data_IF_785592514304
#
_entry.id   IF_785592514304
#
_cell.length_a   1.000
_cell.length_b   1.000
_cell.length_c   1.000
_cell.angle_alpha   90.00
_cell.angle_beta   90.00
_cell.angle_gamma   90.00
#
_symmetry.space_group_name_H-M   'P 1'
#
loop_
_entity.id
_entity.type
_entity.pdbx_description
1 polymer ?
#
# COMPACT_ATOMS: atom_id res chain seq x y z
N UNK A 1 -13.06 -1.08 -10.20
CA UNK A 1 -14.26 -1.33 -9.32
C UNK A 1 -14.39 -2.85 -8.60
N UNK A 2 -13.30 -2.97 -7.74
CA UNK A 2 -13.42 -4.42 -7.01
C UNK A 2 -13.85 -3.80 -5.65
N UNK A 3 -14.73 -4.73 -5.09
CA UNK A 3 -15.14 -4.83 -4.06
C UNK A 3 -15.00 -6.07 -2.85
N UNK A 4 -14.30 -5.89 -2.05
CA UNK A 4 -13.05 -6.89 -1.34
C UNK A 4 -14.76 -7.35 -0.35
N UNK A 5 -15.33 -6.67 -0.02
CA UNK A 5 -17.05 -7.46 0.94
C UNK A 5 -17.61 -8.82 0.27
N UNK A 6 -17.38 -8.81 -1.10
CA UNK A 6 -18.10 -9.98 -1.86
C UNK A 6 -17.22 -10.58 -2.81
N UNK A 7 -15.64 -9.75 -3.09
CA UNK A 7 -14.85 -10.37 -3.60
C UNK A 7 -13.73 -10.29 -2.93
N UNK A 8 -13.48 -11.40 -1.70
CA UNK A 8 -12.52 -11.42 -0.68
C UNK A 8 -10.80 -11.98 -0.97
N UNK A 9 -11.07 -12.38 -2.38
CA UNK A 9 -10.13 -12.83 -2.74
C UNK A 9 -9.50 -11.47 -4.02
N UNK A 10 -8.19 -10.68 -3.89
CA UNK A 10 -8.21 -9.59 -5.05
C UNK A 10 -7.18 -10.79 -6.14
N UNK A 11 -6.78 -9.57 -6.91
CA UNK A 11 -6.28 -10.21 -8.64
C UNK A 11 -5.00 -8.91 -8.22
N UNK A 12 -3.74 -9.24 -8.92
CA UNK A 12 -2.94 -7.94 -9.16
C UNK A 12 -2.98 -7.09 -9.17
N UNK A 13 -4.00 -6.74 -10.27
CA UNK A 13 -4.41 -5.48 -10.32
C UNK A 13 -5.40 -4.96 -9.41
N UNK A 14 -5.78 -5.25 -8.56
CA UNK A 14 -6.54 -5.37 -7.23
C UNK A 14 -5.78 -4.46 -5.73
N UNK A 15 -5.30 -5.01 -6.01
CA UNK A 15 -3.83 -5.03 -4.42
C UNK A 15 -2.55 -5.81 -4.80
N UNK A 16 -1.53 -5.32 -4.43
CA UNK A 16 -0.28 -6.22 -4.26
C UNK A 16 -0.57 -7.51 -3.11
N UNK A 17 0.21 -8.55 -4.07
CA UNK A 17 -0.22 -9.99 -3.39
C UNK A 17 0.10 -9.58 -1.93
N UNK A 18 1.82 -8.82 -1.32
CA UNK A 18 1.87 -9.27 -0.33
C UNK A 18 1.40 -9.23 0.67
N UNK A 19 0.04 -7.86 0.65
CA UNK A 19 -0.54 -7.14 1.55
C UNK A 19 -1.68 -8.80 1.75
N UNK A 20 -2.67 -9.28 1.36
CA UNK A 20 -3.92 -10.12 1.49
C UNK A 20 -3.40 -11.34 1.59
N UNK A 21 -1.71 -11.73 1.55
CA UNK A 21 -1.08 -13.19 2.15
C UNK A 21 -0.64 -12.74 4.02
N UNK A 22 -0.89 -11.70 4.04
CA UNK A 22 -0.59 -11.29 5.82
C UNK A 22 -2.02 -12.18 6.36
N UNK A 23 -3.22 -11.85 5.36
CA UNK A 23 -4.18 -12.53 6.00
C UNK A 23 -4.73 -13.48 5.76
N UNK A 24 -3.79 -14.56 5.15
CA UNK A 24 -4.05 -15.73 4.36
C UNK A 24 -4.73 -16.05 3.03
N UNK A 25 -5.13 -14.71 2.63
CA UNK A 25 -5.77 -15.13 1.17
C UNK A 25 -4.66 -15.31 0.32
N UNK A 26 -5.00 -16.33 -0.11
CA UNK A 26 -4.53 -16.68 -1.94
C UNK A 26 -4.41 -15.45 -2.42
N UNK A 27 -3.31 -15.11 -3.01
CA UNK A 27 -3.15 -14.51 -3.85
C UNK A 27 -1.54 -14.84 -5.01
N UNK A 28 -2.05 -14.29 -6.30
CA UNK A 28 -0.22 -14.50 -6.87
C UNK A 28 0.50 -14.31 -6.46
N UNK A 29 2.08 -14.67 -6.18
CA UNK A 29 3.28 -14.31 -6.41
C UNK A 29 3.90 -14.04 -7.07
N UNK A 30 5.21 -12.99 -7.10
CA UNK A 30 6.23 -12.83 -8.47
C UNK A 30 6.24 -14.29 -8.89
N UNK A 31 6.78 -14.09 -9.91
CA UNK A 31 7.31 -15.68 -10.44
C UNK A 31 8.71 -16.53 -9.33
N UNK A 32 8.34 -17.75 -8.59
CA UNK A 32 9.34 -18.33 -7.99
C UNK A 32 9.01 -17.72 -6.43
N UNK A 33 8.64 -17.40 -5.88
CA UNK A 33 7.85 -16.98 -4.81
C UNK A 33 6.67 -17.34 -4.38
N UNK A 34 6.39 -17.94 -2.68
CA UNK A 34 5.37 -18.62 -2.67
C UNK A 34 5.21 -17.95 -1.40
N UNK A 35 3.90 -17.38 -1.23
CA UNK A 35 2.96 -16.23 0.09
C UNK A 35 2.41 -16.92 0.96
N UNK A 36 2.06 -18.80 0.61
CA UNK A 36 1.79 -19.57 1.33
C UNK A 36 1.93 -19.46 3.23
N UNK A 37 3.16 -19.17 3.50
CA UNK A 37 3.38 -19.18 5.13
C UNK A 37 3.03 -17.83 5.38
N UNK A 38 2.95 -16.70 4.72
CA UNK A 38 3.21 -15.09 5.44
C UNK A 38 1.88 -14.56 6.41
N UNK A 39 0.83 -15.99 6.17
CA UNK A 39 -0.38 -15.56 7.00
C UNK A 39 0.31 -14.85 8.66
N UNK A 40 -0.39 -14.16 9.24
CA UNK A 40 -0.14 -13.51 10.34
C UNK A 40 -1.27 -13.38 10.98
N UNK A 41 -2.32 -12.56 10.21
CA UNK A 41 -3.36 -12.28 10.55
C UNK A 41 -4.93 -12.95 10.33
N UNK A 42 -5.96 -12.87 10.98
CA UNK A 42 -7.24 -13.92 10.63
C UNK A 42 -7.92 -13.07 9.15
N UNK A 43 -8.45 -13.93 8.31
CA UNK A 43 -8.68 -14.04 6.85
C UNK A 43 -9.69 -12.89 6.84
N UNK A 44 -10.82 -12.85 7.66
CA UNK A 44 -11.73 -11.99 8.02
C UNK A 44 -11.49 -10.63 8.49
N UNK A 45 -10.18 -10.07 8.96
CA UNK A 45 -10.41 -8.81 8.63
C UNK A 45 -9.81 -8.27 7.45
N UNK A 46 -9.34 -8.75 7.01
CA UNK A 46 -9.15 -8.43 5.42
C UNK A 46 -9.75 -7.93 4.51
N UNK A 47 -11.11 -7.78 4.85
CA UNK A 47 -11.66 -7.04 3.47
C UNK A 47 -12.00 -5.69 4.40
N UNK A 48 -12.28 -5.82 5.61
CA UNK A 48 -12.43 -4.48 6.48
C UNK A 48 -10.84 -3.54 6.43
N UNK A 49 -9.64 -4.36 6.10
CA UNK A 49 -8.97 -3.31 5.51
C UNK A 49 -8.56 -2.84 3.92
N UNK A 50 -9.36 -3.93 3.25
CA UNK A 50 -9.40 -3.11 2.00
C UNK A 50 -10.17 -1.96 1.55
N UNK A 51 -11.30 -1.79 2.34
CA UNK A 51 -12.69 -1.21 2.13
C UNK A 51 -11.80 -0.17 2.38
N UNK A 52 -11.27 -0.34 3.43
CA UNK A 52 -10.63 1.38 4.36
C UNK A 52 -9.26 2.12 3.37
N UNK A 53 -8.75 0.92 2.67
CA UNK A 53 -7.86 1.42 1.61
C UNK A 53 -8.75 1.75 0.18
N UNK A 54 -9.36 1.32 -0.19
CA UNK A 54 -10.25 1.56 -1.25
C UNK A 54 -10.84 3.34 -0.50
N UNK A 55 -11.07 3.25 0.36
CA UNK A 55 -12.00 4.63 1.17
C UNK A 55 -10.90 5.98 1.46
N UNK A 56 -9.89 5.86 1.61
CA UNK A 56 -8.65 6.38 1.43
C UNK A 56 -7.94 7.08 0.36
N UNK A 57 -8.02 6.05 -0.36
CA UNK A 57 -7.80 6.02 -2.25
C UNK A 57 -8.68 7.24 -2.74
N UNK A 58 -9.83 7.09 -2.03
CA UNK A 58 -10.98 7.78 -3.35
C UNK A 58 -10.53 9.59 -1.81
N UNK A 59 -10.84 9.73 -0.76
CA UNK A 59 -10.56 10.70 -0.09
C UNK A 59 -8.76 11.72 -0.89
N UNK A 60 -8.60 10.69 -1.56
CA UNK A 60 -7.46 11.70 -2.35
C UNK A 60 -5.93 12.03 -1.13
N UNK A 61 -5.88 11.96 0.17
CA UNK A 61 -4.84 12.31 0.23
C UNK A 61 -3.63 10.94 0.93
N UNK A 62 -3.94 9.94 0.40
CA UNK A 62 -2.88 8.92 0.23
C UNK A 62 -3.87 7.78 1.64
N UNK A 63 -2.98 6.55 1.07
CA UNK A 63 -3.58 5.56 2.30
C UNK A 63 -2.69 5.52 3.41
N UNK A 64 -3.19 5.91 4.27
CA UNK A 64 -2.79 5.74 5.76
C UNK A 64 -3.61 4.97 6.89
N UNK A 65 -3.34 4.01 7.50
CA UNK A 65 -5.08 3.33 7.78
C UNK A 65 -4.24 2.77 9.46
N UNK A 66 -4.78 3.27 10.56
CA UNK A 66 -4.88 2.13 12.11
C UNK A 66 -5.58 1.69 11.83
N UNK A 67 -4.79 0.17 12.83
CA UNK A 67 -5.60 -1.25 13.16
C UNK A 67 -5.31 -1.77 13.86
N UNK A 68 -6.32 -2.48 14.80
CA UNK A 68 -5.77 -3.32 15.89
C UNK A 68 -6.01 -4.80 15.30
N UNK A 69 -5.05 -5.88 15.00
CA UNK A 69 -5.21 -6.65 14.72
C UNK A 69 -4.88 -8.01 15.55
N UNK A 70 -5.10 -9.39 15.89
CA UNK A 70 -4.86 -10.14 16.29
C UNK A 70 -3.76 -11.11 15.53
N UNK A 71 -3.11 -11.42 16.52
CA UNK A 71 -2.24 -12.49 15.55
C UNK A 71 -2.59 -13.96 15.66
N UNK A 72 -3.17 -14.58 13.95
CA UNK A 72 -3.46 -15.68 14.74
C UNK A 72 -1.45 -16.96 14.76
N UNK A 73 -1.92 -18.49 14.83
CA UNK A 73 -0.52 -19.31 15.02
C UNK A 73 -0.43 -19.09 13.63
N UNK A 74 1.36 -19.20 13.62
CA UNK A 74 1.95 -19.30 12.56
C UNK A 74 3.44 -19.45 12.59
N UNK A 75 3.65 -21.20 12.83
CA UNK A 75 4.81 -22.29 13.34
C UNK A 75 5.88 -21.75 12.44
N UNK A 76 5.82 -22.08 11.26
CA UNK A 76 6.73 -21.51 10.29
C UNK A 76 7.78 -20.38 10.55
N UNK A 77 6.69 -19.30 10.52
CA UNK A 77 7.00 -17.74 11.31
C UNK A 77 7.68 -17.52 12.97
N UNK A 78 7.28 -18.72 13.61
CA UNK A 78 7.51 -18.55 14.83
C UNK A 78 6.78 -18.07 15.45
N UNK A 79 5.43 -17.24 15.12
CA UNK A 79 4.78 -16.25 16.08
C UNK A 79 3.14 -17.09 16.50
N UNK A 80 2.89 -16.79 17.70
CA UNK A 80 2.01 -17.20 18.17
C UNK A 80 0.46 -17.21 18.36
N UNK A 81 -0.38 -17.15 18.32
CA UNK A 81 -1.79 -16.85 18.10
C UNK A 81 -2.20 -16.13 19.14
N UNK A 82 -2.85 -14.78 19.42
CA UNK A 82 -3.46 -14.04 20.58
C UNK A 82 -2.89 -12.93 21.03
N UNK A 83 -1.64 -12.68 20.32
CA UNK A 83 -1.04 -11.16 20.19
C UNK A 83 -1.71 -10.36 19.93
N UNK A 84 -2.35 -9.19 20.72
CA UNK A 84 -2.85 -7.78 20.36
C UNK A 84 -1.76 -6.77 19.37
N UNK A 85 -1.70 -6.43 18.43
CA UNK A 85 -0.99 -5.93 18.07
C UNK A 85 -1.26 -4.78 17.37
N UNK A 86 -1.07 -3.04 17.23
CA UNK A 86 -1.46 -2.08 16.41
C UNK A 86 -0.40 -2.12 15.72
N UNK A 87 -1.18 -2.02 14.24
CA UNK A 87 -0.68 -1.72 12.98
C UNK A 87 -0.94 -0.23 11.96
N UNK A 88 0.12 0.50 11.49
CA UNK A 88 -0.42 1.33 11.19
C UNK A 88 0.20 1.15 9.46
N UNK A 89 -0.95 0.97 8.64
CA UNK A 89 -0.79 0.84 7.19
C UNK A 89 -0.54 2.10 6.46
N UNK A 90 1.37 1.86 6.36
CA UNK A 90 0.96 3.38 4.93
C UNK A 90 1.26 2.42 3.32
N UNK A 91 0.80 2.69 2.39
CA UNK A 91 0.49 2.37 1.37
C UNK A 91 0.91 2.99 0.45
N UNK A 92 1.58 3.32 -0.39
CA UNK A 92 2.55 3.92 -1.82
C UNK A 92 1.02 3.63 -2.72
N UNK A 93 0.61 5.08 -2.76
CA UNK A 93 -0.38 5.26 -4.16
C UNK A 93 0.16 6.55 -4.95
N UNK A 94 -0.85 7.19 -5.91
CA UNK A 94 -0.84 8.20 -6.35
C UNK A 94 -2.00 9.45 -5.82
N UNK A 95 -1.77 9.74 -4.49
CA UNK A 95 -3.01 10.59 -4.20
C UNK A 95 -3.20 11.82 -4.98
N UNK A 96 -4.75 11.81 -5.31
CA UNK A 96 -5.28 12.68 -6.10
C UNK A 96 -5.20 14.05 -5.63
N UNK A 97 -5.26 14.40 -4.57
CA UNK A 97 -5.35 15.58 -4.06
C UNK A 97 -3.94 16.50 -4.20
N UNK A 98 -2.80 15.34 -3.88
CA UNK A 98 -1.24 15.65 -4.38
C UNK A 98 -1.63 15.87 -5.79
N UNK A 99 -1.82 15.24 -6.70
CA UNK A 99 -1.13 15.45 -7.77
C UNK A 99 -2.13 16.75 -8.74
N UNK A 100 -3.11 16.76 -8.37
CA UNK A 100 -3.81 17.64 -8.68
C UNK A 100 -3.26 19.75 -7.87
N UNK A 101 -2.45 18.84 -6.69
CA UNK A 101 -1.72 20.22 -6.16
C UNK A 101 -0.24 20.44 -7.03
N UNK A 102 -0.08 19.75 -8.50
CA UNK A 102 0.70 19.55 -8.87
C UNK A 102 1.01 20.78 -10.48
N UNK A 103 1.89 21.76 -10.85
CA UNK A 103 2.04 22.49 -11.91
C UNK A 103 1.77 21.51 -13.17
N UNK A 104 0.52 21.99 -14.22
CA UNK A 104 0.18 21.19 -15.23
C UNK A 104 0.77 20.16 -16.26
N UNK A 105 2.29 20.96 -16.64
CA UNK A 105 3.48 20.59 -17.11
C UNK A 105 4.26 19.28 -15.85
N UNK A 106 4.57 19.34 -15.07
CA UNK A 106 4.79 18.33 -14.32
C UNK A 106 3.80 17.23 -14.44
N UNK A 107 2.35 17.32 -14.09
CA UNK A 107 1.35 16.35 -13.93
C UNK A 107 1.42 16.03 -16.02
N UNK A 108 1.59 15.99 -16.81
CA UNK A 108 2.15 16.07 -17.96
C UNK A 108 2.88 14.76 -18.43
N UNK A 109 3.83 15.44 -17.25
CA UNK A 109 5.32 14.44 -17.62
C UNK A 109 5.18 12.94 -16.72
N UNK A 110 4.30 13.34 -15.42
CA UNK A 110 4.31 12.26 -15.22
C UNK A 110 2.94 11.22 -16.08
N UNK A 111 2.24 11.75 -16.66
CA UNK A 111 0.66 11.34 -17.92
C UNK A 111 1.69 10.70 -18.67
N UNK A 112 3.00 10.98 -18.80
CA UNK A 112 3.39 10.38 -19.95
C UNK A 112 3.74 8.62 -19.92
N UNK A 113 3.67 8.43 -18.59
CA UNK A 113 3.68 6.87 -18.03
C UNK A 113 5.10 5.98 -18.59
N UNK A 114 5.64 5.28 -19.50
CA UNK A 114 6.22 4.55 -19.52
C UNK A 114 7.08 5.17 -20.66
N UNK A 115 6.51 5.61 -21.24
CA UNK A 115 7.80 6.58 -22.57
C UNK A 115 8.62 7.76 -22.16
N UNK A 116 7.73 8.60 -20.55
CA UNK A 116 8.58 10.06 -20.46
C UNK A 116 9.32 9.69 -19.10
N UNK A 117 9.91 10.70 -18.24
CA UNK A 117 10.49 11.53 -17.09
C UNK A 117 10.32 10.56 -16.28
N UNK A 118 8.98 9.97 -15.89
CA UNK A 118 9.01 9.52 -14.83
C UNK A 118 7.69 8.17 -14.71
N UNK A 119 8.72 7.16 -16.15
CA UNK A 119 8.63 6.05 -15.99
C UNK A 119 8.40 4.98 -14.73
N UNK A 120 7.17 4.65 -14.76
CA UNK A 120 6.87 3.72 -13.60
C UNK A 120 6.72 4.70 -12.36
N UNK A 121 6.53 5.75 -12.20
CA UNK A 121 6.10 6.29 -11.21
C UNK A 121 4.83 6.12 -10.85
N UNK A 122 4.44 6.00 -9.64
CA UNK A 122 4.98 6.11 -7.88
C UNK A 122 5.40 4.68 -7.84
N UNK A 123 5.59 3.58 -8.41
CA UNK A 123 5.51 2.07 -8.57
C UNK A 123 6.97 1.43 -8.88
N UNK A 124 8.28 2.34 -8.81
CA UNK A 124 8.89 2.12 -9.33
C UNK A 124 9.37 -0.06 -9.15
N UNK A 125 10.16 -0.03 -10.66
CA UNK A 125 10.61 -1.62 -10.49
C UNK A 125 11.42 -2.18 -9.55
N UNK A 126 11.77 -2.85 -8.87
CA UNK A 126 12.83 -3.26 -7.62
C UNK A 126 13.97 -4.09 -8.23
N UNK A 127 13.78 -5.11 -9.22
CA UNK A 127 14.67 -5.52 -9.75
C UNK A 127 14.98 -5.44 -11.09
N UNK A 128 14.39 -4.62 -11.62
CA UNK A 128 14.71 -3.83 -12.97
C UNK A 128 14.46 -2.39 -13.57
N UNK A 129 14.31 -1.67 -12.38
CA UNK A 129 14.35 -0.40 -12.55
C UNK A 129 15.66 0.59 -11.17
N UNK A 130 16.81 0.00 -10.80
CA UNK A 130 18.39 0.13 -10.09
C UNK A 130 18.72 1.39 -9.73
N UNK A 131 18.42 2.23 -11.26
CA UNK A 131 18.86 3.65 -11.01
C UNK A 131 17.76 4.26 -11.09
N UNK A 132 17.45 5.51 -10.12
CA UNK A 132 16.52 6.32 -10.24
C UNK A 132 17.87 8.11 -10.61
N UNK A 133 17.19 8.92 -11.27
CA UNK A 133 17.12 10.12 -11.95
C UNK A 133 17.40 10.87 -10.39
N UNK A 134 17.50 11.89 -10.35
CA UNK A 134 17.53 12.79 -9.26
C UNK A 134 16.13 13.53 -9.09
N UNK A 135 15.27 13.91 -9.94
CA UNK A 135 14.32 13.84 -10.30
C UNK A 135 13.27 12.96 -9.47
N UNK A 136 12.98 12.10 -10.14
CA UNK A 136 12.41 10.85 -9.96
C UNK A 136 12.79 10.42 -8.29
N UNK A 137 14.18 10.60 -7.84
CA UNK A 137 14.04 10.31 -6.13
C UNK A 137 13.27 11.52 -5.98
N UNK A 138 13.79 12.61 -6.49
CA UNK A 138 12.98 14.07 -5.38
C UNK A 138 11.56 14.24 -5.85
N UNK A 139 10.68 13.68 -6.78
CA UNK A 139 9.50 14.03 -6.91
C UNK A 139 8.31 12.60 -6.09
N UNK A 140 9.27 11.17 -5.81
CA UNK A 140 9.05 10.46 -4.70
C UNK A 140 9.35 10.67 -3.34
N UNK A 141 10.11 11.23 -3.65
CA UNK A 141 10.63 11.95 -1.90
C UNK A 141 9.69 13.30 -1.27
N UNK A 142 8.99 13.77 -2.39
CA UNK A 142 8.04 15.02 -2.09
C UNK A 142 6.78 14.16 -1.81
N UNK A 143 6.13 13.21 -2.89
CA UNK A 143 5.10 12.73 -2.89
C UNK A 143 4.53 11.88 -1.26
N UNK A 144 5.51 11.17 -0.66
CA UNK A 144 6.07 10.59 0.19
C UNK A 144 6.25 11.66 1.85
N UNK A 145 6.59 12.67 1.72
CA UNK A 145 6.23 13.61 2.64
C UNK A 145 4.96 14.01 2.59
N UNK A 146 4.68 14.43 1.49
CA UNK A 146 2.97 15.49 1.59
C UNK A 146 1.60 14.26 2.08
N UNK A 147 2.24 13.18 2.00
CA UNK A 147 1.21 12.20 2.45
C UNK A 147 1.55 11.63 4.14
N UNK A 148 2.53 12.01 4.18
CA UNK A 148 3.10 12.14 5.99
C UNK A 148 1.95 13.76 6.39
N UNK A 149 2.29 14.64 5.71
CA UNK A 149 1.73 15.64 6.33
C UNK A 149 -0.28 15.36 6.18
N UNK A 150 -0.11 15.62 5.01
CA UNK A 150 -1.81 15.56 5.07
C UNK A 150 -2.29 14.67 5.99
N UNK A 151 -1.48 13.19 6.63
CA UNK A 151 -2.18 12.45 7.59
C UNK A 151 -1.94 13.03 9.21
N UNK A 152 -0.94 13.65 9.24
CA UNK A 152 0.20 14.28 10.55
C UNK A 152 -0.70 13.83 11.98
N UNK A 153 -2.00 14.33 11.52
CA UNK A 153 -2.80 14.15 12.81
C UNK A 153 -3.54 13.02 13.18
N UNK A 154 -3.49 11.76 11.93
CA UNK A 154 -3.57 10.44 12.61
C UNK A 154 -2.79 9.86 13.03
N UNK A 155 -1.40 10.12 11.90
CA UNK A 155 -0.40 9.08 12.68
C UNK A 155 0.03 9.71 14.16
N UNK A 156 0.06 11.52 14.63
CA UNK A 156 0.35 11.52 15.95
C UNK A 156 -0.61 10.86 17.04
N UNK A 157 -2.29 10.50 16.82
CA UNK A 157 -2.81 10.05 17.31
C UNK A 157 -2.60 8.60 17.75
N UNK A 158 -2.26 7.78 16.09
CA UNK A 158 -1.52 6.70 16.44
C UNK A 158 -0.09 6.36 17.22
N UNK A 159 0.89 7.63 17.30
CA UNK A 159 2.19 7.01 17.77
C UNK A 159 2.23 7.57 19.42
N UNK A 160 0.63 8.04 19.82
CA UNK A 160 0.60 8.78 21.11
C UNK A 160 -0.16 7.73 21.86
N UNK A 161 -0.17 6.59 21.64
CA UNK A 161 -0.86 5.26 22.50
C UNK A 161 0.15 4.72 23.38
#
# INVERSE_FOLDING_TARGET
>A
DWDPVIQPVPTSSDIDGYVPALFGIPTEADEGYSLIYNQVFDSADFSALATAMLAAQEAGDGIVIPQTLVTVQNDFMGIDAGHEVQVLWKYTTQPTNWYDALPAELRAEIESGSSGKYKNFPHYETLTQLELSAEQVMLLANLEAWVMFANEGLIRSFLAQ
#
